data_IF_647545004051
#
_entry.id   IF_647545004051
#
_cell.length_a   1.000
_cell.length_b   1.000
_cell.length_c   1.000
_cell.angle_alpha   90.00
_cell.angle_beta   90.00
_cell.angle_gamma   90.00
#
_symmetry.space_group_name_H-M   'P 1'
#
loop_
_entity.id
_entity.type
_entity.pdbx_description
1 polymer ?
#
# COMPACT_ATOMS: atom_id res chain seq x y z
N UNK A 1 21.65 -4.39 -34.82
CA UNK A 1 20.62 -3.91 -34.74
C UNK A 1 20.52 -3.54 -32.86
N UNK A 2 20.02 -2.26 -32.79
CA UNK A 2 20.96 -1.87 -31.51
C UNK A 2 18.81 -2.20 -30.80
N UNK A 3 18.77 -3.14 -30.02
CA UNK A 3 17.31 -3.25 -29.21
C UNK A 3 17.25 -1.91 -28.40
N UNK A 4 16.39 -1.14 -29.06
CA UNK A 4 16.05 0.22 -27.93
C UNK A 4 15.27 -0.60 -27.57
N UNK A 5 15.05 -1.00 -25.64
CA UNK A 5 14.05 -1.13 -25.11
C UNK A 5 13.66 0.10 -24.53
N UNK A 6 12.19 0.29 -24.81
CA UNK A 6 11.68 1.77 -24.53
C UNK A 6 10.70 1.61 -23.18
N UNK A 7 11.51 1.69 -21.87
CA UNK A 7 11.38 2.00 -20.28
C UNK A 7 10.01 3.52 -20.35
N UNK A 8 9.18 3.07 -20.40
CA UNK A 8 7.81 4.04 -19.90
C UNK A 8 7.92 3.98 -18.18
N UNK A 9 8.18 4.52 -17.48
CA UNK A 9 7.85 5.00 -16.18
C UNK A 9 6.90 5.67 -16.00
N UNK A 10 5.90 4.95 -15.97
CA UNK A 10 4.32 5.62 -14.94
C UNK A 10 4.85 6.53 -14.43
N UNK A 11 5.13 7.37 -13.89
CA UNK A 11 5.43 8.53 -12.75
C UNK A 11 4.88 9.42 -12.40
N UNK A 12 3.08 9.44 -13.28
CA UNK A 12 2.28 9.95 -12.90
C UNK A 12 1.93 9.10 -11.12
N UNK A 13 2.27 9.55 -9.99
CA UNK A 13 1.23 9.46 -9.12
C UNK A 13 0.48 9.81 -9.70
N UNK A 14 -0.95 9.43 -9.78
CA UNK A 14 -2.26 10.27 -9.81
C UNK A 14 -2.22 10.64 -8.36
N UNK A 15 -1.97 12.02 -8.91
CA UNK A 15 -2.35 12.59 -6.98
C UNK A 15 -4.04 12.87 -7.18
N UNK A 16 -4.32 11.84 -6.10
CA UNK A 16 -5.51 11.38 -5.74
C UNK A 16 -6.23 12.49 -5.05
N UNK A 17 -5.73 13.70 -4.53
CA UNK A 17 -6.00 14.95 -3.67
C UNK A 17 -6.36 15.97 -4.64
N UNK A 18 -5.58 15.97 -6.15
CA UNK A 18 -5.77 16.89 -7.32
C UNK A 18 -7.26 16.10 -7.75
N UNK A 19 -7.18 14.79 -8.19
CA UNK A 19 -8.13 14.42 -8.87
C UNK A 19 -9.54 13.79 -7.74
N UNK A 20 -9.48 13.82 -6.64
CA UNK A 20 -10.39 14.10 -5.64
C UNK A 20 -10.98 15.68 -5.58
N UNK A 21 -10.20 16.78 -6.03
CA UNK A 21 -10.05 17.68 -5.67
C UNK A 21 -11.52 18.16 -7.19
N UNK A 22 -10.59 17.67 -8.34
CA UNK A 22 -11.28 17.65 -9.67
C UNK A 22 -12.27 17.15 -9.76
N UNK A 23 -12.49 15.95 -8.92
CA UNK A 23 -13.70 15.31 -9.10
C UNK A 23 -14.84 15.65 -8.37
N UNK A 24 -14.52 16.73 -7.71
CA UNK A 24 -15.78 17.35 -6.33
C UNK A 24 -16.34 17.80 -7.33
N UNK A 25 -15.93 19.33 -8.49
CA UNK A 25 -16.26 20.14 -9.11
C UNK A 25 -17.12 19.65 -10.40
N UNK A 26 -16.32 18.90 -11.25
CA UNK A 26 -17.35 18.32 -12.37
C UNK A 26 -17.23 16.98 -12.76
N UNK A 27 -17.64 15.91 -11.94
CA UNK A 27 -17.25 14.84 -12.05
C UNK A 27 -18.77 14.50 -11.93
N UNK A 28 -18.75 13.35 -13.21
CA UNK A 28 -20.38 12.09 -13.15
C UNK A 28 -20.71 11.21 -12.45
N UNK A 29 -21.41 11.25 -11.25
CA UNK A 29 -21.12 9.91 -10.87
C UNK A 29 -20.93 8.71 -11.30
N UNK A 30 -20.58 8.41 -13.04
CA UNK A 30 -20.06 7.49 -13.69
C UNK A 30 -18.26 7.71 -13.62
N UNK A 31 -18.35 8.69 -13.55
CA UNK A 31 -16.86 8.88 -13.43
C UNK A 31 -15.98 8.71 -12.01
N UNK A 32 -16.16 8.54 -10.79
CA UNK A 32 -16.68 8.66 -9.56
C UNK A 32 -16.34 6.91 -9.10
N UNK A 33 -17.81 6.45 -9.81
CA UNK A 33 -17.47 5.10 -10.18
C UNK A 33 -16.54 4.17 -10.68
N UNK A 34 -16.01 4.81 -12.04
CA UNK A 34 -15.17 4.29 -12.63
C UNK A 34 -13.79 4.38 -11.76
N UNK A 35 -13.13 5.62 -10.93
CA UNK A 35 -12.31 5.93 -10.19
C UNK A 35 -12.68 4.97 -9.05
N UNK A 36 -13.33 4.62 -8.79
CA UNK A 36 -12.90 3.85 -7.59
C UNK A 36 -12.97 2.38 -7.52
N UNK A 37 -13.61 1.89 -8.58
CA UNK A 37 -13.51 0.76 -9.39
C UNK A 37 -12.02 0.00 -9.84
N UNK A 38 -11.09 1.36 -10.38
CA UNK A 38 -9.93 0.87 -11.12
C UNK A 38 -8.86 1.33 -9.33
N UNK A 39 -9.49 2.02 -8.66
CA UNK A 39 -8.59 2.04 -7.56
C UNK A 39 -8.99 0.94 -6.93
N UNK A 40 -9.62 0.34 -6.11
CA UNK A 40 -9.59 -0.80 -5.80
C UNK A 40 -9.04 -2.01 -6.46
N UNK A 41 -9.16 -2.45 -7.84
CA UNK A 41 -8.77 -3.29 -8.97
C UNK A 41 -7.15 -3.30 -8.47
N UNK A 42 -6.43 -1.78 -8.05
CA UNK A 42 -5.06 -1.46 -8.12
C UNK A 42 -4.41 -2.42 -6.74
N UNK A 43 -5.25 -1.71 -5.58
CA UNK A 43 -4.76 -2.58 -4.41
C UNK A 43 -4.92 -3.69 -4.43
N UNK A 44 -5.79 -4.22 -5.26
CA UNK A 44 -5.72 -5.95 -5.30
C UNK A 44 -5.12 -6.45 -5.88
N UNK A 45 -4.37 -6.26 -6.97
CA UNK A 45 -3.49 -6.24 -7.68
C UNK A 45 -1.99 -6.13 -7.23
N UNK A 46 -1.93 -4.65 -6.19
CA UNK A 46 -0.73 -4.73 -5.51
C UNK A 46 -0.84 -5.58 -4.42
N UNK A 47 -1.29 -6.06 -3.52
CA UNK A 47 -1.95 -7.26 -2.80
C UNK A 47 -1.15 -8.34 -3.33
N UNK A 48 -1.57 -8.77 -4.00
CA UNK A 48 -1.72 -10.61 -4.81
C UNK A 48 -0.14 -10.44 -5.32
N UNK A 49 0.81 -8.95 -6.13
CA UNK A 49 1.97 -9.18 -6.31
C UNK A 49 2.67 -9.40 -4.50
N UNK A 50 2.51 -8.42 -3.45
CA UNK A 50 3.55 -8.30 -2.30
C UNK A 50 3.37 -9.90 -1.36
N UNK A 51 1.94 -10.27 -1.50
CA UNK A 51 1.46 -11.75 -1.11
C UNK A 51 2.77 -12.82 -2.18
N UNK A 52 2.59 -12.70 -3.35
CA UNK A 52 3.96 -13.46 -4.00
C UNK A 52 5.20 -13.64 -3.50
N UNK A 53 5.21 -11.99 -3.16
CA UNK A 53 7.01 -11.67 -2.65
C UNK A 53 7.04 -10.66 -1.77
N UNK A 54 6.82 -11.21 -0.44
CA UNK A 54 6.60 -11.08 0.84
C UNK A 54 8.44 -10.18 0.89
N UNK A 55 9.31 -11.01 0.77
CA UNK A 55 10.74 -10.74 0.55
C UNK A 55 11.10 -9.34 0.21
N UNK A 56 9.87 -8.69 -1.00
CA UNK A 56 10.67 -7.39 -1.61
C UNK A 56 9.84 -6.12 -0.47
N UNK A 57 9.21 -6.33 0.42
CA UNK A 57 9.19 -5.59 1.73
C UNK A 57 10.02 -5.69 2.89
N UNK A 58 10.48 -6.99 3.47
CA UNK A 58 11.43 -6.97 3.86
C UNK A 58 11.76 -8.61 4.33
N UNK A 59 13.19 -9.25 4.00
CA UNK A 59 13.75 -10.52 4.37
C UNK A 59 13.06 -11.28 5.24
N UNK A 60 12.65 -12.29 5.35
CA UNK A 60 12.21 -13.39 6.31
C UNK A 60 10.47 -12.71 6.54
N UNK A 61 9.70 -12.51 6.38
CA UNK A 61 8.19 -12.16 6.28
C UNK A 61 7.47 -12.99 5.66
N UNK A 62 6.76 -13.87 6.74
CA UNK A 62 6.47 -14.57 6.58
C UNK A 62 4.50 -14.52 6.15
N UNK A 63 3.43 -14.53 5.84
CA UNK A 63 2.23 -14.32 5.30
C UNK A 63 1.72 -15.16 6.83
N UNK A 64 0.33 -14.18 7.60
CA UNK A 64 -0.22 -15.13 8.14
C UNK A 64 -1.43 -15.59 7.64
N UNK A 65 -2.03 -14.61 7.30
CA UNK A 65 -3.81 -14.09 6.86
C UNK A 65 -3.34 -12.74 5.99
N UNK A 66 -4.84 -12.80 5.17
CA UNK A 66 -5.29 -11.47 4.16
C UNK A 66 -6.50 -11.44 4.67
N UNK A 67 -6.93 -9.91 4.38
CA UNK A 67 -8.19 -9.47 4.63
C UNK A 67 -8.66 -9.81 5.41
N UNK A 68 -8.03 -10.09 6.84
CA UNK A 68 -8.17 -10.51 7.90
C UNK A 68 -9.26 -8.80 8.76
N UNK A 69 -10.70 -9.86 9.18
CA UNK A 69 -11.67 -8.97 9.61
C UNK A 69 -11.15 -8.75 11.62
N UNK A 70 -11.14 -7.94 12.09
CA UNK A 70 -11.19 -7.92 13.90
C UNK A 70 -11.99 -6.68 13.90
N UNK A 71 -11.84 -6.18 15.63
CA UNK A 71 -12.73 -5.46 16.33
C UNK A 71 -12.36 -4.13 15.60
N UNK A 72 -10.83 -3.93 15.26
CA UNK A 72 -10.53 -2.96 14.95
C UNK A 72 -10.98 -2.48 13.44
N UNK A 73 -11.63 -3.33 12.84
CA UNK A 73 -11.36 -3.26 11.28
C UNK A 73 -10.80 -4.42 10.61
N UNK A 74 -10.56 -4.08 9.15
CA UNK A 74 -10.10 -4.89 8.30
C UNK A 74 -9.01 -4.89 7.69
N UNK A 75 -8.06 -5.34 8.06
CA UNK A 75 -6.73 -5.07 7.68
C UNK A 75 -6.13 -5.77 6.50
N UNK A 76 -5.26 -5.31 5.62
CA UNK A 76 -5.14 -5.91 4.25
C UNK A 76 -4.10 -7.71 4.46
N UNK A 77 -3.27 -7.25 4.85
CA UNK A 77 -2.08 -8.36 4.83
C UNK A 77 -1.97 -8.37 6.58
N UNK A 78 -1.87 -9.58 7.14
CA UNK A 78 -1.30 -10.01 8.57
C UNK A 78 0.45 -10.73 8.09
N UNK A 79 1.23 -10.49 8.99
CA UNK A 79 2.56 -11.02 8.91
C UNK A 79 3.41 -11.29 9.94
N UNK A 80 4.52 -11.72 9.68
CA UNK A 80 5.07 -12.10 11.04
C UNK A 80 6.60 -12.27 10.44
N UNK A 81 7.73 -11.29 11.50
CA UNK A 81 8.46 -11.25 11.01
C UNK A 81 9.97 -12.03 11.55
N UNK A 82 10.74 -12.36 11.11
CA UNK A 82 12.00 -13.23 11.58
C UNK A 82 12.27 -13.26 12.54
N UNK A 83 12.19 -12.52 13.52
CA UNK A 83 12.08 -12.42 14.72
C UNK A 83 10.83 -12.77 15.58
N UNK A 84 9.90 -13.07 15.13
CA UNK A 84 8.63 -14.03 15.23
C UNK A 84 7.36 -12.64 16.05
N UNK A 85 7.68 -11.32 14.95
CA UNK A 85 6.76 -10.16 15.61
C UNK A 85 5.60 -10.30 14.50
N UNK A 86 4.40 -10.17 15.11
CA UNK A 86 3.47 -9.90 14.31
C UNK A 86 3.80 -8.64 13.68
N UNK A 87 3.43 -8.49 12.18
CA UNK A 87 3.87 -7.47 11.41
C UNK A 87 2.23 -6.81 10.83
N UNK A 88 1.80 -5.84 10.72
CA UNK A 88 0.66 -5.08 10.08
C UNK A 88 1.04 -4.81 8.56
N UNK A 89 0.48 -4.87 7.67
CA UNK A 89 0.90 -4.48 6.51
C UNK A 89 -0.24 -3.80 5.99
N UNK A 90 -0.74 -2.56 5.56
CA UNK A 90 -2.15 -1.64 4.83
C UNK A 90 -1.06 -1.43 3.80
N UNK A 91 -2.08 -1.14 2.58
CA UNK A 91 -2.33 -1.22 1.40
C UNK A 91 -2.96 0.05 0.58
N UNK A 92 -2.20 1.17 0.00
CA UNK A 92 -2.94 1.90 -0.38
C UNK A 92 -2.57 1.86 -2.52
N UNK A 93 -3.77 2.20 -3.22
CA UNK A 93 -2.80 2.63 -4.55
C UNK A 93 -2.71 3.83 -4.67
N UNK A 94 -3.28 4.73 -3.96
CA UNK A 94 -2.65 6.02 -4.27
C UNK A 94 -2.09 6.58 -3.15
N UNK A 95 -1.62 7.86 -2.67
CA UNK A 95 -0.97 8.31 -2.19
C UNK A 95 -1.42 8.18 -0.49
N UNK A 96 -1.30 7.76 0.51
CA UNK A 96 -1.22 7.71 1.82
C UNK A 96 -1.67 9.31 2.50
N UNK A 97 -2.43 8.88 3.73
CA UNK A 97 -2.96 10.25 3.84
C UNK A 97 -3.31 9.74 5.26
N UNK A 98 -3.38 11.14 6.25
CA UNK A 98 -3.61 11.06 7.81
C UNK A 98 -4.25 9.41 8.08
N UNK A 99 -5.70 9.69 7.47
CA UNK A 99 -6.22 8.60 7.81
C UNK A 99 -5.90 6.68 7.80
N UNK A 100 -4.59 6.22 7.01
CA UNK A 100 -4.35 5.41 6.94
C UNK A 100 -3.45 4.90 8.30
N UNK A 101 -2.46 6.42 8.68
CA UNK A 101 -1.84 6.20 9.78
C UNK A 101 -2.61 5.89 10.98
N UNK A 102 -3.95 6.55 11.27
CA UNK A 102 -5.11 6.24 12.10
C UNK A 102 -5.26 4.75 11.88
N UNK A 103 -5.38 4.44 10.89
CA UNK A 103 -5.65 2.78 10.75
C UNK A 103 -4.47 2.18 11.13
N UNK A 104 -3.50 1.98 10.61
CA UNK A 104 -2.44 1.29 11.09
C UNK A 104 -2.34 1.48 12.77
N UNK A 105 -2.28 2.48 13.00
CA UNK A 105 -2.26 2.70 14.50
C UNK A 105 -2.83 1.92 15.16
N UNK A 106 -4.36 1.94 14.96
CA UNK A 106 -5.35 1.15 15.73
C UNK A 106 -5.24 -0.20 15.48
N UNK A 107 -4.72 -0.86 14.52
CA UNK A 107 -4.26 -2.24 14.28
C UNK A 107 -3.04 -2.43 15.62
N UNK A 108 -1.70 -1.54 15.33
CA UNK A 108 -0.85 -1.93 16.16
C UNK A 108 -1.13 -1.66 17.70
N UNK A 109 -2.10 -1.13 18.04
CA UNK A 109 -2.42 -1.06 19.51
C UNK A 109 -3.51 -1.75 19.81
N UNK A 110 -4.30 -2.57 19.26
CA UNK A 110 -4.68 -3.52 19.46
C UNK A 110 -3.62 -4.92 19.10
N UNK A 111 -3.24 -5.37 18.35
CA UNK A 111 -2.27 -6.61 18.61
C UNK A 111 -1.36 -6.03 19.82
N UNK A 112 -1.02 -5.26 20.18
CA UNK A 112 0.15 -4.44 21.06
C UNK A 112 -0.54 -4.95 22.81
N UNK A 113 -1.85 -5.08 23.00
CA UNK A 113 -2.60 -5.02 23.68
C UNK A 113 -2.95 -6.50 24.04
N UNK A 114 -2.89 -7.72 22.83
CA UNK A 114 -3.21 -9.05 22.91
C UNK A 114 -2.02 -9.73 22.45
N UNK A 115 -0.73 -9.67 22.41
CA UNK A 115 0.42 -10.43 22.16
C UNK A 115 1.64 -9.95 22.96
N UNK A 116 2.33 -10.96 23.35
CA UNK A 116 3.75 -10.91 24.13
C UNK A 116 4.60 -9.50 23.78
N UNK A 117 4.44 -9.23 22.20
CA UNK A 117 5.89 -8.48 21.94
C UNK A 117 5.05 -7.54 21.18
N UNK A 118 5.79 -6.39 21.04
CA UNK A 118 5.06 -5.62 20.17
C UNK A 118 5.09 -5.33 18.69
N UNK A 119 4.10 -5.52 17.99
CA UNK A 119 3.80 -5.56 16.64
C UNK A 119 4.80 -4.41 16.31
N UNK A 120 4.96 -4.80 14.52
CA UNK A 120 5.46 -3.65 13.62
C UNK A 120 3.94 -3.19 12.68
N UNK A 121 4.50 -2.43 12.07
CA UNK A 121 3.63 -1.74 10.74
C UNK A 121 4.27 -1.81 9.52
N UNK A 122 3.71 -1.64 8.39
CA UNK A 122 4.27 -1.81 7.51
C UNK A 122 3.03 -1.01 6.50
N UNK A 123 3.09 0.43 5.88
CA UNK A 123 2.73 0.66 5.44
C UNK A 123 3.02 1.36 3.45
N UNK A 124 2.39 0.50 2.85
CA UNK A 124 2.81 0.61 1.52
C UNK A 124 1.88 1.35 0.72
N UNK A 125 2.01 2.67 -0.36
CA UNK A 125 1.36 3.19 -0.86
C UNK A 125 2.40 3.93 -2.34
N UNK A 126 2.02 4.65 -3.12
CA UNK A 126 2.72 5.30 -4.06
C UNK A 126 3.19 6.32 -3.69
N UNK A 127 2.79 6.96 -2.44
CA UNK A 127 3.83 8.26 -2.10
C UNK A 127 2.98 8.57 -0.95
N UNK A 128 3.95 9.26 0.25
CA UNK A 128 3.48 9.60 1.41
C UNK A 128 3.95 11.51 1.35
N UNK A 129 2.99 12.24 1.98
CA UNK A 129 3.41 13.85 1.80
C UNK A 129 3.78 13.72 3.16
N UNK A 130 4.08 14.93 3.41
CA UNK A 130 5.16 15.11 4.47
C UNK A 130 4.82 15.17 6.12
N UNK A 131 3.43 15.64 6.34
CA UNK A 131 2.66 15.05 7.59
C UNK A 131 2.37 13.78 7.73
N UNK A 132 2.17 13.10 6.85
CA UNK A 132 2.06 11.81 6.65
C UNK A 132 3.38 11.06 7.31
N UNK A 133 4.51 11.50 6.59
CA UNK A 133 5.83 11.06 7.13
C UNK A 133 6.29 11.23 8.47
N UNK A 134 5.95 12.82 8.79
CA UNK A 134 6.07 13.01 10.40
C UNK A 134 5.48 12.30 11.26
N UNK A 135 3.83 11.95 10.91
CA UNK A 135 3.02 11.29 12.20
C UNK A 135 3.86 10.04 12.03
N UNK A 136 4.62 9.14 10.98
CA UNK A 136 4.88 8.15 11.22
C UNK A 136 6.41 7.77 11.87
N UNK A 137 6.68 8.44 11.80
CA UNK A 137 7.80 8.77 12.62
C UNK A 137 7.73 8.53 13.79
N UNK A 138 6.49 9.20 14.79
CA UNK A 138 5.99 8.97 15.88
C UNK A 138 5.34 7.89 16.50
N UNK A 139 5.33 6.84 15.59
CA UNK A 139 4.87 5.51 15.80
C UNK A 139 6.32 4.81 15.75
N UNK A 140 6.69 3.82 16.62
CA UNK A 140 7.42 2.99 17.11
C UNK A 140 7.43 1.70 15.81
N UNK A 141 8.43 1.52 15.47
CA UNK A 141 7.95 -0.23 14.46
C UNK A 141 7.37 -0.03 12.91
N UNK A 142 6.71 1.51 12.94
CA UNK A 142 6.24 1.60 11.47
C UNK A 142 7.33 2.18 10.70
N UNK A 143 7.03 0.98 9.16
CA UNK A 143 8.17 1.46 8.49
C UNK A 143 7.41 1.75 7.18
N UNK A 144 7.24 2.87 5.74
CA UNK A 144 6.46 3.40 4.76
C UNK A 144 7.37 2.62 3.73
N UNK A 145 6.86 2.36 2.82
CA UNK A 145 7.18 1.57 1.81
C UNK A 145 6.62 2.60 0.28
N UNK A 146 7.44 2.93 -0.79
CA UNK A 146 6.95 3.33 -1.82
C UNK A 146 7.02 2.27 -2.85
N UNK A 147 5.88 1.98 -3.70
CA UNK A 147 5.66 0.98 -4.53
C UNK A 147 5.75 1.99 -5.94
N UNK A 148 5.91 1.24 -7.10
CA UNK A 148 6.12 1.68 -8.60
C UNK A 148 5.81 0.89 -9.31
N UNK A 149 4.92 1.18 -10.23
CA UNK A 149 4.19 0.06 -11.67
C UNK A 149 5.37 0.54 -12.63
N UNK A 150 5.55 -0.34 -13.58
CA UNK A 150 6.88 -0.18 -14.45
C UNK A 150 6.41 -1.18 -15.35
N UNK A 151 5.84 -0.60 -16.62
CA UNK A 151 6.13 -1.37 -17.84
C UNK A 151 7.15 -1.39 -19.01
N UNK A 152 7.43 -2.84 -19.34
CA UNK A 152 8.68 -2.81 -20.38
C UNK A 152 7.90 -3.38 -21.84
N UNK A 153 8.36 -2.79 -22.67
CA UNK A 153 7.82 -3.25 -24.26
C UNK A 153 8.98 -3.87 -25.25
N UNK A 154 8.99 -5.10 -25.58
CA UNK A 154 9.36 -4.94 -25.81
C UNK A 154 8.66 -5.52 -28.03
N UNK A 155 9.46 -5.74 -28.92
CA UNK A 155 9.36 -5.87 -30.28
C UNK A 155 8.84 -7.21 -30.46
N UNK A 156 8.33 -7.52 -30.04
CA UNK A 156 8.03 -9.49 -30.93
C UNK A 156 8.62 -9.53 -32.63
N UNK A 157 9.51 -10.75 -32.33
CA UNK A 157 9.60 -11.74 -33.51
C UNK A 157 8.65 -11.99 -33.82
N UNK A 158 8.25 -12.44 -35.13
CA UNK A 158 7.11 -12.68 -36.19
C UNK A 158 8.00 -14.06 -36.82
#
# INVERSE_FOLDING_TARGET
FKNQRTTFTLGASIDTSELAAAVAEDATPQDITEYVESSLSLERDLEDQIVSHLDFLEPGLMLISRQESSRVGRLDLLARDAEGRTVVIELKAGEAKDSSIGQIARYLGWYGENEGKPPRGILVASGFAAPVRWAAKAIPGLKLVTYRVQFAFEEATV
#
